data_IF_981343662095
#
_entry.id   IF_981343662095
#
_cell.length_a   1.000
_cell.length_b   1.000
_cell.length_c   1.000
_cell.angle_alpha   90.00
_cell.angle_beta   90.00
_cell.angle_gamma   90.00
#
_symmetry.space_group_name_H-M   'P 1'
#
loop_
_entity.id
_entity.type
_entity.pdbx_description
1 polymer ?
#
# COMPACT_ATOMS: atom_id res chain seq x y z
N UNK A 1 -10.04 -15.28 5.37
CA UNK A 1 -11.19 -14.57 6.30
C UNK A 1 -9.88 -14.05 7.50
N UNK A 2 -9.09 -15.13 8.18
CA UNK A 2 -8.53 -14.69 9.82
C UNK A 2 -7.65 -13.84 9.32
N UNK A 3 -7.09 -13.23 8.74
CA UNK A 3 -6.61 -12.07 8.46
C UNK A 3 -7.30 -10.57 8.98
N UNK A 4 -8.24 -10.84 8.21
CA UNK A 4 -9.26 -9.30 8.21
C UNK A 4 -10.02 -9.65 9.75
N UNK A 5 -10.31 -10.88 10.54
CA UNK A 5 -10.56 -10.94 11.53
C UNK A 5 -9.43 -10.11 12.79
N UNK A 6 -8.33 -10.95 12.64
CA UNK A 6 -7.31 -10.32 13.69
C UNK A 6 -6.79 -9.22 13.23
N UNK A 7 -7.31 -8.53 12.41
CA UNK A 7 -6.82 -6.91 12.22
C UNK A 7 -7.98 -6.72 12.94
N UNK A 8 -9.31 -6.82 12.74
CA UNK A 8 -9.97 -5.86 13.66
C UNK A 8 -10.42 -6.52 15.36
N UNK A 9 -9.36 -7.52 15.41
CA UNK A 9 -9.14 -8.05 17.31
C UNK A 9 -8.08 -6.78 17.46
N UNK A 10 -7.00 -6.69 16.91
CA UNK A 10 -5.97 -5.62 17.09
C UNK A 10 -6.49 -4.81 17.35
N UNK A 11 -6.85 -3.86 16.17
CA UNK A 11 -7.92 -2.71 16.16
C UNK A 11 -8.38 -2.30 17.51
N UNK A 12 -9.44 -3.40 18.20
CA UNK A 12 -10.25 -3.40 19.08
C UNK A 12 -9.45 -3.38 20.33
N UNK A 13 -8.02 -4.15 20.81
CA UNK A 13 -7.27 -3.81 21.58
C UNK A 13 -6.28 -2.53 21.60
N UNK A 14 -6.30 -2.06 20.38
CA UNK A 14 -5.49 -0.55 20.45
C UNK A 14 -6.95 0.60 20.71
N UNK A 15 -7.71 -0.03 21.13
CA UNK A 15 -8.70 1.08 21.13
C UNK A 15 -9.03 2.39 20.78
N UNK A 16 -9.20 1.45 19.21
CA UNK A 16 -9.12 2.10 17.79
C UNK A 16 -11.06 2.97 17.86
N UNK A 17 -11.48 4.08 18.17
CA UNK A 17 -12.98 4.17 18.43
C UNK A 17 -13.35 4.20 17.03
N UNK A 18 -13.23 3.55 16.14
CA UNK A 18 -14.44 3.87 14.95
C UNK A 18 -15.54 2.59 14.79
N UNK A 19 -16.40 3.55 14.06
CA UNK A 19 -17.48 2.67 13.83
C UNK A 19 -17.92 1.97 13.01
N UNK A 20 -17.02 2.08 11.77
CA UNK A 20 -16.84 0.70 10.54
C UNK A 20 -16.15 -0.46 11.43
N UNK A 21 -15.49 -0.64 12.68
CA UNK A 21 -15.25 -1.73 13.44
C UNK A 21 -15.99 -2.71 14.05
N UNK A 22 -17.37 -2.25 13.98
CA UNK A 22 -18.60 -2.71 14.40
C UNK A 22 -19.85 -3.11 13.01
N UNK A 23 -19.42 -2.79 11.97
CA UNK A 23 -20.30 -2.95 10.42
C UNK A 23 -19.89 -4.45 10.80
N UNK A 24 -21.49 -5.20 10.12
CA UNK A 24 -21.29 -6.24 9.78
C UNK A 24 -20.89 -6.35 8.11
N UNK A 25 -20.10 -7.58 7.97
CA UNK A 25 -18.66 -7.82 7.02
C UNK A 25 -19.42 -8.56 6.36
N UNK A 26 -19.85 -8.49 4.98
CA UNK A 26 -20.48 -9.50 3.72
C UNK A 26 -19.30 -10.25 3.22
N UNK A 27 -18.43 -9.62 2.84
CA UNK A 27 -17.10 -10.52 2.41
C UNK A 27 -15.67 -9.79 2.32
N UNK A 28 -15.15 -10.35 3.69
CA UNK A 28 -14.15 -9.78 4.06
C UNK A 28 -12.61 -9.96 2.77
N UNK A 29 -13.02 -10.22 1.51
CA UNK A 29 -11.74 -10.34 0.63
C UNK A 29 -11.96 -9.20 0.06
N UNK A 30 -13.18 -8.53 -0.26
CA UNK A 30 -13.44 -7.10 -0.56
C UNK A 30 -13.64 -5.97 0.13
N UNK A 31 -13.56 -6.13 1.72
CA UNK A 31 -14.04 -4.90 2.82
C UNK A 31 -13.08 -4.28 2.57
N UNK A 32 -13.04 -2.78 2.21
CA UNK A 32 -11.97 -2.44 2.73
C UNK A 32 -12.28 -1.45 4.18
N UNK A 33 -11.05 -1.19 4.86
CA UNK A 33 -11.22 -0.46 6.57
C UNK A 33 -10.40 0.48 6.31
N UNK A 34 -11.18 1.71 6.57
CA UNK A 34 -10.86 3.12 6.55
C UNK A 34 -10.85 3.37 8.23
N UNK A 35 -9.59 3.73 8.43
CA UNK A 35 -9.82 4.45 9.92
C UNK A 35 -9.15 6.01 9.65
N UNK A 36 -10.03 6.44 10.25
CA UNK A 36 -10.21 8.16 10.49
C UNK A 36 -9.12 8.66 11.22
N UNK A 37 -8.03 8.97 11.38
CA UNK A 37 -7.33 10.10 12.69
C UNK A 37 -7.65 11.80 12.20
N UNK A 38 -7.24 12.22 13.18
CA UNK A 38 -7.71 14.12 12.97
C UNK A 38 -6.81 14.10 11.49
N UNK A 39 -5.49 14.13 11.68
CA UNK A 39 -4.79 14.63 10.09
C UNK A 39 -4.57 13.86 8.99
N UNK A 40 -5.22 12.74 8.87
CA UNK A 40 -5.34 11.30 7.95
C UNK A 40 -5.88 10.25 8.34
N UNK A 41 -5.99 9.38 7.27
CA UNK A 41 -6.70 8.20 7.39
C UNK A 41 -5.75 6.86 7.12
N UNK A 42 -5.92 5.80 7.56
CA UNK A 42 -5.34 4.65 7.45
C UNK A 42 -6.30 3.48 6.48
N UNK A 43 -5.98 3.16 5.16
CA UNK A 43 -6.84 2.51 4.60
C UNK A 43 -6.21 0.80 4.67
N UNK A 44 -6.87 0.22 4.99
CA UNK A 44 -6.24 -1.57 4.89
C UNK A 44 -7.15 -2.11 4.06
N UNK A 45 -6.40 -2.64 2.88
CA UNK A 45 -6.95 -2.74 1.59
C UNK A 45 -6.78 -4.78 1.91
N UNK A 46 -7.73 -5.24 1.57
CA UNK A 46 -7.62 -6.76 1.60
C UNK A 46 -7.23 -7.50 0.48
N UNK A 47 -6.64 -6.98 -0.39
CA UNK A 47 -5.91 -6.88 -1.69
C UNK A 47 -5.59 -5.74 -2.99
N UNK A 48 -4.48 -5.90 -3.14
CA UNK A 48 -3.68 -4.98 -3.86
C UNK A 48 -3.48 -5.65 -5.54
N UNK A 49 -4.84 -4.87 -6.50
CA UNK A 49 -4.67 -5.24 -7.79
C UNK A 49 -3.53 -4.91 -8.58
N UNK A 50 -3.23 -5.99 -9.58
CA UNK A 50 -1.77 -6.16 -9.79
C UNK A 50 -0.78 -6.17 -9.62
N UNK A 51 -0.86 -6.74 -8.34
CA UNK A 51 0.22 -8.12 -7.95
C UNK A 51 0.14 -9.40 -7.82
N UNK A 52 1.04 -10.01 -7.79
CA UNK A 52 0.93 -11.72 -7.91
C UNK A 52 0.26 -12.16 -5.90
N UNK A 53 0.83 -11.89 -4.94
CA UNK A 53 0.87 -12.07 -3.98
C UNK A 53 1.55 -11.39 -2.66
N UNK A 54 0.93 -11.67 -1.56
CA UNK A 54 1.86 -11.04 -0.56
C UNK A 54 3.00 -12.09 -0.11
N UNK A 55 3.61 -13.20 -0.17
CA UNK A 55 4.73 -13.45 -0.10
C UNK A 55 5.86 -13.02 -1.29
N UNK A 56 5.49 -12.70 -2.62
CA UNK A 56 6.43 -11.74 -3.23
C UNK A 56 6.30 -10.80 -3.14
N UNK A 57 5.48 -9.87 -3.20
CA UNK A 57 5.64 -8.33 -2.87
C UNK A 57 6.50 -7.94 -1.54
N UNK A 58 6.26 -8.93 -0.49
CA UNK A 58 7.16 -9.26 0.88
C UNK A 58 8.77 -9.27 0.60
N UNK A 59 9.20 -10.17 -0.11
CA UNK A 59 10.48 -10.14 -0.51
C UNK A 59 10.54 -9.19 -0.95
N UNK A 60 10.10 -8.49 -2.36
CA UNK A 60 10.71 -7.11 -2.86
C UNK A 60 10.40 -6.34 -1.74
N UNK A 61 9.82 -5.95 -0.74
CA UNK A 61 9.45 -4.68 -0.17
C UNK A 61 10.85 -4.63 0.75
N UNK A 62 11.09 -3.37 0.86
CA UNK A 62 12.15 -2.47 1.49
C UNK A 62 11.80 -2.16 2.92
N UNK A 63 12.72 -3.16 4.07
CA UNK A 63 12.88 -2.73 5.25
C UNK A 63 13.40 -1.84 6.00
N UNK A 64 12.63 -1.02 6.44
CA UNK A 64 12.80 0.35 7.17
C UNK A 64 12.45 0.28 8.80
N UNK A 65 13.26 0.99 9.59
CA UNK A 65 12.85 1.05 10.87
C UNK A 65 12.49 2.77 11.26
N UNK A 66 11.50 2.76 11.78
CA UNK A 66 10.63 3.93 12.13
C UNK A 66 10.47 3.74 13.87
N UNK A 67 10.91 5.06 14.61
CA UNK A 67 10.67 4.94 15.47
C UNK A 67 11.21 3.45 16.87
N UNK A 68 11.82 2.69 16.05
CA UNK A 68 11.90 1.43 16.99
C UNK A 68 11.09 0.18 16.25
N UNK A 69 10.44 0.71 15.29
CA UNK A 69 9.19 -0.18 14.92
C UNK A 69 10.18 -0.72 13.01
N UNK A 70 9.67 -1.48 12.95
CA UNK A 70 10.14 -2.31 11.88
C UNK A 70 8.95 -2.13 10.89
N UNK A 71 8.86 -1.53 10.03
CA UNK A 71 8.20 -1.39 8.79
C UNK A 71 8.77 -2.02 7.35
N UNK A 72 7.72 -2.31 6.40
CA UNK A 72 8.11 -2.76 5.75
C UNK A 72 6.93 -2.49 4.32
N UNK A 73 8.04 -1.70 3.49
CA UNK A 73 7.23 -0.69 2.43
C UNK A 73 7.53 -1.22 1.23
N UNK A 74 6.07 -1.14 0.03
CA UNK A 74 5.72 -2.16 -0.92
C UNK A 74 7.54 -1.44 -2.11
N UNK A 75 7.42 -2.67 -2.94
CA UNK A 75 8.65 -1.55 -3.87
C UNK A 75 8.28 -0.77 -4.51
N UNK A 76 9.32 -0.44 -5.52
CA UNK A 76 8.33 0.82 -6.43
C UNK A 76 8.20 0.03 -7.88
N UNK A 77 8.70 -1.05 -7.52
CA UNK A 77 7.67 -1.55 -9.18
C UNK A 77 6.61 -2.33 -9.33
N UNK A 78 6.51 -2.72 -7.81
CA UNK A 78 5.17 -3.30 -7.14
C UNK A 78 4.30 -1.87 -6.99
N UNK A 79 4.50 -0.99 -6.22
CA UNK A 79 3.38 0.13 -6.55
C UNK A 79 3.02 0.76 -7.67
N UNK A 80 3.82 0.79 -8.97
CA UNK A 80 3.76 1.34 -10.39
C UNK A 80 2.80 0.30 -10.66
N UNK A 81 3.23 -0.58 -10.97
CA UNK A 81 2.46 -2.08 -11.31
C UNK A 81 0.84 -2.02 -10.67
N UNK A 82 1.03 -1.90 -9.48
CA UNK A 82 -0.30 -1.64 -9.05
C UNK A 82 -1.21 -0.15 -9.25
N UNK A 83 -0.99 0.99 -9.52
CA UNK A 83 -0.79 2.03 -9.40
C UNK A 83 -1.58 1.95 -11.46
N UNK A 84 -1.12 1.26 -12.29
CA UNK A 84 -1.09 0.74 -13.75
C UNK A 84 -2.59 -0.39 -13.33
N UNK A 85 -2.85 -1.16 -12.84
CA UNK A 85 -3.83 -2.17 -12.56
C UNK A 85 -5.01 -1.20 -12.08
N UNK A 86 -5.05 -0.52 -10.75
CA UNK A 86 -6.09 0.53 -9.99
C UNK A 86 -6.89 1.24 -11.17
N UNK A 87 -5.88 2.24 -12.28
CA UNK A 87 -6.28 2.63 -13.84
C UNK A 87 -7.01 4.25 -12.79
N UNK A 88 -6.50 4.99 -11.40
CA UNK A 88 -7.36 6.12 -11.14
C UNK A 88 -6.33 6.58 -12.41
N UNK A 89 -7.16 7.50 -13.22
CA UNK A 89 -6.92 8.78 -14.71
C UNK A 89 -6.09 10.17 -13.39
N UNK A 90 -5.67 10.38 -12.89
CA UNK A 90 -4.49 10.84 -12.41
C UNK A 90 -3.61 10.74 -12.43
N UNK A 91 -3.15 8.84 -12.53
CA UNK A 91 -1.64 8.69 -12.38
C UNK A 91 -0.84 8.62 -13.76
N UNK A 92 -1.57 9.26 -14.84
CA UNK A 92 -0.53 9.76 -15.95
C UNK A 92 0.39 10.61 -15.59
N UNK A 93 0.26 11.39 -15.13
CA UNK A 93 1.25 12.37 -14.35
C UNK A 93 2.14 11.96 -13.78
N UNK A 94 1.95 11.25 -12.36
CA UNK A 94 2.90 11.21 -11.40
C UNK A 94 3.88 9.60 -12.26
N UNK A 95 3.38 8.85 -12.99
CA UNK A 95 4.04 7.85 -14.36
C UNK A 95 5.18 8.57 -14.94
N UNK A 96 4.94 9.62 -15.25
CA UNK A 96 5.63 10.42 -15.95
C UNK A 96 6.57 10.66 -15.56
N UNK A 97 6.71 11.12 -14.03
CA UNK A 97 7.54 11.78 -12.64
C UNK A 97 8.43 10.62 -12.45
N UNK A 98 7.49 9.36 -12.24
CA UNK A 98 8.26 8.53 -11.48
C UNK A 98 9.70 8.11 -12.83
N UNK A 99 9.00 7.61 -13.59
CA UNK A 99 9.68 7.24 -14.68
C UNK A 99 11.03 8.20 -14.99
N UNK A 100 11.20 9.95 -14.51
CA UNK A 100 12.05 10.52 -14.66
C UNK A 100 13.25 10.54 -13.87
N UNK A 101 13.17 10.52 -12.26
CA UNK A 101 13.80 9.85 -11.38
C UNK A 101 14.48 8.88 -12.00
N UNK A 102 14.15 7.30 -12.20
CA UNK A 102 14.73 6.31 -12.48
C UNK A 102 15.71 6.55 -13.64
N UNK A 103 15.79 7.54 -14.74
CA UNK A 103 16.49 7.64 -15.88
C UNK A 103 17.89 8.57 -15.07
N UNK A 104 17.67 9.20 -14.34
CA UNK A 104 18.43 10.26 -13.44
C UNK A 104 19.91 9.59 -12.81
N UNK A 105 19.27 8.58 -12.12
CA UNK A 105 20.25 7.27 -11.25
C UNK A 105 20.61 6.31 -12.14
N UNK A 106 20.43 6.52 -13.32
CA UNK A 106 21.06 5.34 -14.20
C UNK A 106 22.36 6.72 -15.05
N UNK A 107 23.60 6.34 -14.43
CA UNK A 107 24.37 7.49 -15.25
C UNK A 107 24.75 6.76 -16.86
N UNK A 108 24.74 5.57 -17.11
CA UNK A 108 24.57 4.83 -18.53
C UNK A 108 24.11 6.04 -19.86
N UNK A 109 23.05 6.41 -19.25
CA UNK A 109 21.80 7.22 -20.33
C UNK A 109 22.36 8.58 -20.32
N UNK A 110 23.18 9.16 -19.61
CA UNK A 110 22.89 10.71 -19.11
C UNK A 110 24.19 11.62 -20.27
N UNK A 111 24.68 11.20 -21.16
CA UNK A 111 25.51 11.50 -22.52
C UNK A 111 24.76 11.19 -23.86
N UNK A 112 24.21 12.66 -24.38
CA UNK A 112 23.60 12.10 -25.60
C UNK A 112 22.72 13.46 -25.46
N UNK A 113 23.83 14.41 -25.88
CA UNK A 113 24.31 15.88 -26.66
C UNK A 113 24.61 16.79 -25.44
#
# INVERSE_FOLDING_TARGET
ITNFTNLLAALRELRVKDESLNKIVFDPKKTFLKIPHPSFHTDFLPQMKGLESFAESKLRSSKEILDGNQLYILSYEDLIKNKIAVGRSIDQEDINQLNKIKKKTDPSLGMGM
#
